data_IF_870870965213
#
_entry.id   IF_870870965213
#
_cell.length_a   1.000
_cell.length_b   1.000
_cell.length_c   1.000
_cell.angle_alpha   90.00
_cell.angle_beta   90.00
_cell.angle_gamma   90.00
#
_symmetry.space_group_name_H-M   'P 1'
#
loop_
_entity.id
_entity.type
_entity.pdbx_description
1 polymer ?
#
# COMPACT_ATOMS: atom_id res chain seq x y z
N UNK A 1 -16.90 -5.40 -13.32
CA UNK A 1 -16.59 -6.64 -13.45
C UNK A 1 -17.58 -7.59 -12.94
N UNK A 2 -18.11 -8.16 -13.11
CA UNK A 2 -18.74 -9.43 -12.54
C UNK A 2 -17.97 -10.46 -11.84
N UNK A 3 -17.34 -10.57 -10.71
CA UNK A 3 -17.03 -11.34 -9.69
C UNK A 3 -17.87 -12.78 -9.83
N UNK A 4 -17.72 -13.46 -10.35
CA UNK A 4 -18.52 -14.44 -9.78
C UNK A 4 -18.52 -15.02 -8.17
N UNK A 5 -19.43 -15.13 -7.47
CA UNK A 5 -19.52 -15.69 -6.30
C UNK A 5 -18.55 -17.29 -6.12
N UNK A 6 -17.32 -17.16 -5.85
CA UNK A 6 -16.30 -18.26 -5.93
C UNK A 6 -15.70 -18.56 -4.61
N UNK A 7 -14.98 -19.30 -4.03
CA UNK A 7 -14.51 -19.94 -2.81
C UNK A 7 -14.19 -18.74 -2.07
N UNK A 8 -14.04 -18.06 -0.61
CA UNK A 8 -13.79 -16.95 -0.11
C UNK A 8 -12.88 -17.57 1.26
N UNK A 9 -11.98 -16.38 1.76
CA UNK A 9 -11.18 -16.91 2.78
C UNK A 9 -11.39 -16.39 3.91
N UNK A 10 -12.23 -17.23 5.06
CA UNK A 10 -12.39 -16.47 6.48
C UNK A 10 -10.79 -15.47 6.70
N UNK A 11 -10.86 -14.30 7.51
CA UNK A 11 -10.01 -13.76 8.07
C UNK A 11 -10.43 -13.37 9.15
N UNK A 12 -9.77 -14.01 10.13
CA UNK A 12 -10.14 -13.94 11.63
C UNK A 12 -9.33 -12.44 12.17
N UNK A 13 -9.32 -11.43 12.81
CA UNK A 13 -8.70 -10.47 13.41
C UNK A 13 -8.37 -10.64 15.33
N UNK A 14 -7.94 -10.02 15.46
CA UNK A 14 -7.36 -10.17 17.28
C UNK A 14 -8.33 -8.42 17.41
N UNK A 15 -8.30 -8.66 18.56
CA UNK A 15 -8.88 -6.98 19.63
C UNK A 15 -7.62 -6.11 19.17
N UNK A 16 -6.82 -5.91 18.34
CA UNK A 16 -6.18 -5.03 17.43
C UNK A 16 -6.78 -4.68 16.09
N UNK A 17 -7.38 -5.55 15.60
CA UNK A 17 -7.81 -5.09 14.19
C UNK A 17 -6.51 -5.72 13.22
N UNK A 18 -5.80 -6.25 13.75
CA UNK A 18 -4.72 -7.28 12.88
C UNK A 18 -5.25 -8.97 12.32
N UNK A 19 -4.80 -8.71 11.40
CA UNK A 19 -5.34 -10.23 10.76
C UNK A 19 -4.88 -11.35 11.49
N UNK A 20 -4.77 -12.15 11.94
CA UNK A 20 -4.09 -13.37 12.39
C UNK A 20 -4.58 -14.75 11.84
N UNK A 21 -3.43 -15.33 12.10
CA UNK A 21 -3.39 -16.90 11.45
C UNK A 21 -2.99 -17.04 9.55
N UNK A 22 -3.90 -18.07 9.21
CA UNK A 22 -3.00 -18.85 8.04
C UNK A 22 -4.19 -17.50 6.91
N UNK A 23 -5.33 -17.74 7.20
CA UNK A 23 -6.18 -16.30 6.81
C UNK A 23 -5.71 -15.18 6.50
N UNK A 24 -5.39 -14.34 7.74
CA UNK A 24 -4.74 -13.09 7.75
C UNK A 24 -3.13 -13.23 7.14
N UNK A 25 -2.14 -13.53 7.36
CA UNK A 25 -1.41 -14.16 6.20
C UNK A 25 -1.95 -13.89 5.21
N UNK A 26 -2.72 -14.37 4.33
CA UNK A 26 -3.36 -14.06 2.84
C UNK A 26 -3.85 -13.13 2.75
N UNK A 27 -4.66 -12.33 3.71
CA UNK A 27 -5.11 -11.39 3.29
C UNK A 27 -4.46 -10.20 2.88
N UNK A 28 -3.18 -9.91 4.24
CA UNK A 28 -1.90 -9.27 3.79
C UNK A 28 -1.08 -9.32 2.58
N UNK A 29 -1.13 -10.22 1.95
CA UNK A 29 -0.40 -10.98 0.71
C UNK A 29 -1.01 -9.92 -0.42
N UNK A 30 -2.83 -10.58 -0.31
CA UNK A 30 -3.64 -9.82 -1.22
C UNK A 30 -3.66 -8.27 -1.39
N UNK A 31 -3.95 -7.80 -0.08
CA UNK A 31 -3.86 -5.85 0.08
C UNK A 31 -2.06 -5.52 -0.71
N UNK A 32 -0.94 -6.36 -0.30
CA UNK A 32 0.22 -5.87 -0.73
C UNK A 32 -0.09 -6.16 -2.48
N UNK A 33 -0.45 -6.48 -2.86
CA UNK A 33 -0.88 -7.37 -4.66
C UNK A 33 -1.61 -6.57 -4.81
N UNK A 34 -2.73 -5.83 -4.60
CA UNK A 34 -3.73 -4.75 -4.78
C UNK A 34 -3.12 -3.41 -4.84
N UNK A 35 -2.13 -3.09 -3.91
CA UNK A 35 -1.33 -1.29 -4.15
C UNK A 35 -0.71 -1.23 -5.24
N UNK A 36 -0.54 -2.82 -5.94
CA UNK A 36 0.87 -2.80 -7.30
C UNK A 36 -0.21 -2.38 -8.51
N UNK A 37 -1.21 -2.69 -8.53
CA UNK A 37 -2.29 -2.20 -9.27
C UNK A 37 -2.82 -1.06 -9.64
N UNK A 38 -2.39 -0.40 -10.81
CA UNK A 38 -2.97 1.08 -10.98
C UNK A 38 -4.07 1.19 -11.09
N UNK A 39 -5.17 0.17 -10.97
CA UNK A 39 -6.73 0.56 -11.11
C UNK A 39 -7.25 0.33 -9.82
N UNK A 40 -6.58 0.40 -8.78
CA UNK A 40 -6.74 0.52 -7.50
C UNK A 40 -5.95 1.91 -6.84
N UNK A 41 -4.35 1.70 -7.20
CA UNK A 41 -3.69 2.65 -6.43
C UNK A 41 -3.11 3.50 -7.57
N UNK A 42 -3.14 4.15 -8.58
CA UNK A 42 -2.54 5.34 -9.29
C UNK A 42 -0.85 5.63 -8.64
N UNK A 43 0.63 5.07 -8.71
CA UNK A 43 1.53 5.37 -7.88
C UNK A 43 1.52 7.41 -8.31
N UNK A 44 0.96 7.61 -9.19
CA UNK A 44 0.95 8.82 -8.92
C UNK A 44 0.24 9.91 -7.55
N UNK A 45 -0.35 9.13 -7.06
CA UNK A 45 -1.21 10.12 -5.95
C UNK A 45 -0.91 9.76 -4.78
N UNK A 46 -0.13 11.41 -4.38
CA UNK A 46 0.68 11.36 -4.04
C UNK A 46 0.00 11.33 -2.39
N UNK A 47 -0.79 11.64 -1.71
CA UNK A 47 -1.66 11.14 -0.91
C UNK A 47 -2.73 10.40 -0.54
N UNK A 48 -2.82 9.28 0.70
CA UNK A 48 -4.07 8.31 0.76
C UNK A 48 -5.57 9.36 0.62
N UNK A 49 -5.61 10.44 1.14
CA UNK A 49 -6.41 11.60 1.25
C UNK A 49 -6.79 12.07 -0.38
N UNK A 50 -5.95 11.87 -0.81
CA UNK A 50 -6.52 12.25 -2.33
C UNK A 50 -6.85 11.10 -3.68
N UNK A 51 -7.02 9.82 -3.05
CA UNK A 51 -7.54 9.19 -3.44
C UNK A 51 -8.50 8.75 -3.82
N UNK A 52 -8.87 8.91 -4.86
CA UNK A 52 -11.09 9.06 -5.49
C UNK A 52 -11.84 8.10 -4.48
N UNK A 53 -12.76 8.30 -4.31
CA UNK A 53 -13.81 7.70 -3.90
C UNK A 53 -14.15 5.96 -4.58
N UNK A 54 -14.00 6.03 -5.90
CA UNK A 54 -14.25 4.98 -6.57
C UNK A 54 -13.23 4.22 -6.39
N UNK A 55 -11.90 4.39 -6.58
CA UNK A 55 -11.22 3.53 -6.34
C UNK A 55 -10.83 2.93 -4.53
N UNK A 56 -11.47 3.57 -3.76
CA UNK A 56 -11.89 2.80 -2.60
C UNK A 56 -12.78 1.86 -1.97
N UNK A 57 -14.07 2.49 -3.10
CA UNK A 57 -15.00 1.33 -2.92
C UNK A 57 -14.82 -0.05 -4.05
N UNK A 58 -13.56 0.00 -4.81
CA UNK A 58 -13.32 -0.83 -5.70
C UNK A 58 -12.31 -1.61 -4.81
N UNK A 59 -11.71 -1.10 -4.66
CA UNK A 59 -10.61 -2.15 -3.16
C UNK A 59 -11.79 -2.58 -2.25
N UNK A 60 -12.79 -2.29 -1.88
CA UNK A 60 -13.83 -2.80 -1.14
C UNK A 60 -14.06 -4.30 -1.49
N UNK A 61 -14.67 -3.97 -2.65
CA UNK A 61 -15.45 -4.44 -3.74
C UNK A 61 -14.59 -5.89 -4.12
N UNK A 62 -13.50 -5.73 -4.64
CA UNK A 62 -12.36 -6.83 -4.59
C UNK A 62 -12.44 -7.19 -3.44
N UNK A 63 -11.84 -6.98 -2.38
CA UNK A 63 -11.54 -7.87 -0.84
C UNK A 63 -12.77 -8.47 -0.53
N UNK A 64 -13.86 -7.92 -0.37
CA UNK A 64 -14.80 -8.10 -0.21
C UNK A 64 -15.55 -10.26 -1.36
N UNK A 65 -15.29 -9.94 -2.50
CA UNK A 65 -15.61 -11.09 -3.39
C UNK A 65 -14.33 -12.12 -3.10
N UNK A 66 -13.07 -11.60 -2.64
CA UNK A 66 -12.04 -12.75 -1.94
C UNK A 66 -12.16 -12.97 -0.41
N UNK A 67 -12.50 -12.50 0.68
CA UNK A 67 -12.52 -12.77 1.41
C UNK A 67 -13.64 -12.86 2.59
N UNK A 68 -14.15 -13.61 3.17
CA UNK A 68 -15.23 -13.38 4.57
C UNK A 68 -14.95 -12.73 5.68
N UNK A 69 -15.53 -12.01 6.59
CA UNK A 69 -14.85 -10.94 7.61
C UNK A 69 -16.08 -10.96 8.33
N UNK A 70 -16.55 -10.20 9.73
CA UNK A 70 -16.77 -10.24 10.02
C UNK A 70 -18.26 -8.61 9.74
N UNK A 71 -19.77 -8.96 9.54
CA UNK A 71 -20.24 -8.17 9.09
C UNK A 71 -19.97 -6.71 10.38
N UNK A 72 -19.69 -6.13 10.28
CA UNK A 72 -19.46 -4.91 11.51
C UNK A 72 -19.22 -3.86 10.31
N UNK A 73 -20.13 -2.27 11.10
CA UNK A 73 -20.26 -1.41 10.47
C UNK A 73 -19.07 -0.70 10.28
N UNK A 74 -17.60 -0.89 10.79
CA UNK A 74 -16.34 -0.47 10.89
C UNK A 74 -15.18 -1.26 10.06
N UNK A 75 -15.54 -2.43 9.38
CA UNK A 75 -14.46 -3.64 9.11
C UNK A 75 -14.01 -2.70 7.42
N UNK A 76 -14.93 -2.22 6.51
CA UNK A 76 -14.45 -1.56 5.50
C UNK A 76 -13.44 -0.27 5.87
N UNK A 77 -13.51 0.42 6.72
CA UNK A 77 -12.92 1.56 7.34
C UNK A 77 -11.32 0.96 7.75
N UNK A 78 -11.54 -0.40 8.22
CA UNK A 78 -10.43 -1.05 8.88
C UNK A 78 -9.58 -2.03 7.67
N UNK A 79 -10.11 -2.37 6.37
CA UNK A 79 -9.25 -2.46 5.15
C UNK A 79 -8.75 -1.57 4.99
N UNK A 80 -9.69 -0.51 4.67
CA UNK A 80 -9.07 1.14 4.04
C UNK A 80 -7.67 1.00 4.42
N UNK A 81 -7.64 1.27 6.24
CA UNK A 81 -6.43 1.73 7.19
C UNK A 81 -5.59 0.70 6.45
N UNK A 82 -5.48 -0.27 6.41
CA UNK A 82 -4.55 -1.73 6.31
C UNK A 82 -4.02 -1.34 4.67
N UNK A 83 -4.99 -1.21 3.60
CA UNK A 83 -4.33 -0.86 2.40
C UNK A 83 -3.64 0.48 2.54
N UNK A 84 -4.42 1.39 3.05
CA UNK A 84 -3.33 2.52 3.37
C UNK A 84 -1.76 2.89 3.71
N UNK A 85 -1.90 1.92 4.58
CA UNK A 85 -0.05 1.52 5.40
C UNK A 85 0.75 0.57 4.23
N UNK A 86 -0.09 -0.10 3.55
CA UNK A 86 0.56 -1.04 2.14
C UNK A 86 0.99 -0.42 1.13
N UNK A 87 -0.04 0.90 0.62
CA UNK A 87 0.50 1.73 -0.01
C UNK A 87 1.89 2.80 0.92
N UNK A 88 1.55 3.21 1.56
CA UNK A 88 2.72 3.83 1.72
C UNK A 88 4.19 3.59 2.26
N UNK A 89 3.96 2.15 2.91
CA UNK A 89 4.81 1.40 2.67
C UNK A 89 5.81 0.66 1.41
N UNK A 90 4.61 0.64 0.46
CA UNK A 90 5.03 0.16 -0.94
C UNK A 90 6.09 1.41 -2.16
N UNK A 91 5.42 2.45 -1.69
CA UNK A 91 5.89 4.06 -2.23
C UNK A 91 7.34 4.15 -1.34
N UNK A 92 7.24 3.98 -0.27
CA UNK A 92 8.73 3.93 0.71
C UNK A 92 9.78 3.01 0.08
N UNK A 93 9.32 2.24 -0.46
CA UNK A 93 9.86 0.80 -0.93
C UNK A 93 10.75 1.13 -2.14
N UNK A 94 9.90 1.42 -3.21
CA UNK A 94 9.86 1.92 -4.55
C UNK A 94 11.16 3.47 -4.44
N UNK A 95 11.04 4.13 -3.39
CA UNK A 95 11.67 5.41 -3.41
C UNK A 95 13.26 5.21 -2.70
N UNK A 96 13.16 3.70 -2.23
CA UNK A 96 14.09 3.32 -0.98
C UNK A 96 14.77 2.64 -2.64
N UNK A 97 14.47 1.78 -3.37
CA UNK A 97 15.16 1.09 -4.31
C UNK A 97 15.86 1.73 -5.45
N UNK A 98 14.79 2.73 -6.15
CA UNK A 98 14.95 3.83 -7.02
C UNK A 98 15.44 4.89 -7.22
N UNK A 99 14.90 6.35 -6.04
CA UNK A 99 15.32 7.17 -6.09
C UNK A 99 16.77 7.01 -5.33
N UNK A 100 17.58 7.32 -6.58
CA UNK A 100 19.09 6.95 -5.78
C UNK A 100 19.67 8.58 -6.41
N UNK A 101 18.96 10.02 -6.49
CA UNK A 101 19.42 11.22 -6.76
C UNK A 101 20.97 11.43 -7.49
N UNK A 102 21.45 11.12 -6.87
CA UNK A 102 23.34 11.09 -6.51
C UNK A 102 23.75 9.85 -7.65
N UNK A 103 23.12 9.21 -8.09
CA UNK A 103 23.27 8.02 -8.69
C UNK A 103 22.68 8.04 -10.25
N UNK A 104 21.80 8.37 -10.08
CA UNK A 104 20.68 8.41 -11.25
C UNK A 104 20.04 9.82 -11.33
N UNK A 105 20.19 9.81 -12.70
CA UNK A 105 18.80 10.76 -13.07
C UNK A 105 17.35 10.50 -12.94
N UNK A 106 16.75 11.75 -13.17
CA UNK A 106 14.93 11.31 -13.45
C UNK A 106 14.28 10.41 -13.94
N UNK A 107 15.47 10.94 -15.88
CA UNK A 107 15.18 10.21 -16.77
C UNK A 107 15.34 8.85 -16.71
N UNK A 108 16.37 8.32 -16.16
CA UNK A 108 16.67 7.16 -15.81
C UNK A 108 15.75 6.26 -14.56
N UNK A 109 15.34 6.83 -13.97
CA UNK A 109 14.10 6.13 -12.77
C UNK A 109 12.93 5.69 -13.62
N UNK A 110 12.50 6.92 -14.53
CA UNK A 110 11.24 6.75 -15.42
C UNK A 110 11.34 5.29 -16.34
N UNK A 111 12.65 4.96 -16.74
CA UNK A 111 12.43 3.70 -17.39
C UNK A 111 12.42 1.90 -16.59
N UNK A 112 11.69 2.66 -15.05
CA UNK A 112 11.76 1.83 -13.85
C UNK A 112 10.58 1.35 -13.53
N UNK A 113 9.65 1.62 -14.99
CA UNK A 113 8.21 1.55 -14.28
C UNK A 113 7.94 0.20 -13.54
N UNK A 114 7.46 0.45 -12.38
CA UNK A 114 7.01 -0.90 -11.56
C UNK A 114 6.06 -1.50 -12.38
N UNK A 115 6.03 -3.05 -12.62
CA UNK A 115 4.98 -3.90 -13.00
C UNK A 115 3.70 -3.58 -12.40
N UNK A 116 2.53 -2.93 -12.98
CA UNK A 116 1.62 -3.08 -12.81
C UNK A 116 1.49 -1.46 -12.79
N UNK A 117 2.39 -0.46 -12.91
CA UNK A 117 1.91 0.73 -12.82
C UNK A 117 2.05 1.74 -14.33
N UNK A 118 1.77 2.48 -14.78
CA UNK A 118 1.83 3.33 -15.96
C UNK A 118 3.50 4.29 -15.73
N UNK A 119 4.09 4.57 -16.58
CA UNK A 119 5.13 5.49 -16.98
C UNK A 119 4.60 7.27 -16.53
N UNK A 120 3.36 7.51 -16.69
CA UNK A 120 2.86 8.70 -16.42
C UNK A 120 2.86 9.09 -14.65
N UNK A 121 2.22 7.72 -14.34
CA UNK A 121 2.19 7.38 -12.89
C UNK A 121 3.16 7.88 -12.34
N UNK A 122 4.67 6.97 -12.38
CA UNK A 122 5.63 6.92 -11.85
C UNK A 122 6.37 8.25 -11.95
N UNK A 123 6.56 9.38 -13.32
CA UNK A 123 6.86 10.37 -13.41
C UNK A 123 6.14 11.93 -12.56
N UNK A 124 5.17 11.56 -12.03
CA UNK A 124 4.38 12.10 -11.28
C UNK A 124 5.01 11.65 -10.16
N UNK A 125 5.39 10.63 -9.68
CA UNK A 125 5.69 10.28 -8.43
C UNK A 125 6.99 10.60 -8.19
N UNK A 126 7.87 10.55 -9.20
CA UNK A 126 9.39 11.09 -9.13
C UNK A 126 9.79 12.74 -8.65
N UNK A 127 8.64 13.16 -9.93
CA UNK A 127 8.62 14.86 -9.89
C UNK A 127 7.69 15.40 -8.15
N UNK A 128 6.45 14.85 -7.78
CA UNK A 128 6.81 14.66 -6.32
C UNK A 128 8.03 14.61 -5.63
N UNK A 129 8.62 13.75 -5.66
CA UNK A 129 9.47 13.53 -4.80
C UNK A 129 11.34 14.54 -4.89
N UNK A 130 10.96 14.94 -6.14
CA UNK A 130 11.90 16.27 -6.21
C UNK A 130 11.89 17.67 -6.12
N UNK A 131 10.24 17.43 -5.56
CA UNK A 131 9.58 18.73 -5.80
C UNK A 131 10.22 19.15 -3.98
N UNK A 132 9.70 20.95 -3.43
CA UNK A 132 9.61 21.59 -2.11
C UNK A 132 8.87 20.66 -1.10
N UNK A 133 7.56 21.04 -1.93
CA UNK A 133 6.43 20.30 -1.24
C UNK A 133 6.83 18.93 -0.03
N UNK A 134 7.67 18.07 -1.21
CA UNK A 134 8.22 17.02 -0.77
C UNK A 134 9.04 16.99 0.48
N UNK A 135 10.13 18.31 0.28
CA UNK A 135 11.32 18.49 0.95
C UNK A 135 10.87 18.68 2.21
N UNK A 136 9.35 19.66 2.66
CA UNK A 136 8.73 20.27 4.13
C UNK A 136 8.24 19.26 4.54
N UNK A 137 7.46 17.74 3.89
CA UNK A 137 6.61 17.00 4.05
C UNK A 137 8.25 16.05 5.10
N UNK A 138 9.34 15.61 4.46
CA UNK A 138 10.26 14.77 5.31
C UNK A 138 10.63 15.87 6.29
N UNK A 139 10.85 16.93 6.18
CA UNK A 139 11.12 18.04 7.43
C UNK A 139 10.48 17.86 8.68
N UNK A 140 9.41 18.21 8.25
CA UNK A 140 8.56 17.46 9.53
C UNK A 140 7.90 16.06 9.77
N UNK A 141 8.12 15.15 9.75
CA UNK A 141 7.99 13.44 9.76
C UNK A 141 9.07 13.29 10.00
N UNK A 142 10.45 13.21 10.31
CA UNK A 142 11.72 13.23 10.46
C UNK A 142 11.85 11.87 11.64
N UNK A 143 10.64 12.58 12.99
CA UNK A 143 10.51 11.23 13.46
C UNK A 143 10.12 9.96 13.71
N UNK A 144 8.90 9.86 12.97
CA UNK A 144 8.07 8.76 12.51
C UNK A 144 8.58 7.78 11.91
N UNK A 145 9.92 7.69 10.85
CA UNK A 145 10.08 7.20 9.91
C UNK A 145 11.45 6.20 10.54
N UNK A 146 11.36 6.05 11.56
CA UNK A 146 12.90 5.39 12.07
C UNK A 146 12.28 4.53 13.11
N UNK A 147 10.57 4.52 13.48
CA UNK A 147 10.33 3.84 14.26
C UNK A 147 9.40 2.61 13.54
N UNK A 148 9.25 2.69 12.40
CA UNK A 148 8.15 2.12 11.58
C UNK A 148 9.42 1.05 10.86
N UNK A 149 10.28 1.01 11.16
CA UNK A 149 10.97 0.27 10.17
C UNK A 149 11.46 -1.07 11.44
N UNK A 150 11.97 -0.20 12.60
CA UNK A 150 12.40 -1.26 13.66
C UNK A 150 11.15 -2.17 14.19
N UNK A 151 10.03 -1.62 14.36
CA UNK A 151 8.34 -2.37 14.08
C UNK A 151 8.48 -3.87 13.39
N UNK A 152 8.98 -2.83 12.09
CA UNK A 152 7.83 -4.27 11.39
C UNK A 152 9.18 -5.65 11.02
N UNK A 153 10.88 -5.10 11.22
CA UNK A 153 11.65 -5.81 11.11
C UNK A 153 11.34 -6.72 12.53
N UNK A 154 11.39 -6.46 13.43
CA UNK A 154 10.66 -7.42 14.77
C UNK A 154 9.37 -8.25 14.74
N UNK A 155 8.67 -8.00 13.38
CA UNK A 155 8.04 -8.21 13.74
C UNK A 155 7.87 -9.90 12.89
N UNK A 156 8.35 -9.30 11.55
CA UNK A 156 9.07 -10.11 10.73
C UNK A 156 10.10 -11.33 11.03
N UNK A 157 10.97 -11.12 11.98
CA UNK A 157 11.50 -12.03 13.02
C UNK A 157 10.95 -12.63 13.98
N UNK A 158 10.11 -12.51 14.60
CA UNK A 158 9.21 -12.87 15.86
C UNK A 158 8.38 -14.22 14.75
N UNK A 159 7.87 -14.04 13.80
CA UNK A 159 7.03 -14.66 12.78
C UNK A 159 7.43 -15.86 11.79
N UNK A 160 9.24 -16.07 12.24
CA UNK A 160 10.08 -16.94 11.08
C UNK A 160 10.73 -17.93 12.43
N UNK A 161 10.40 -18.30 13.34
CA UNK A 161 10.69 -19.02 14.74
C UNK A 161 9.81 -19.78 15.02
#
# INVERSE_FOLDING_TARGET
MNYKQGVRFCVAFNNYNQPIRKGGYIFVRFLDYIVRLERFYPIGTISWHKLNKTNKADIIEVVQCKFMYPADKGFDKRVLKHVAKHFKQYKHGLKRDHFKPKEKTREDIYEIVPKGHSRDGLMRLVDYWCSKQHEVYISNNSYDYRIAYTLNLYICLIFSL
#
